data_IF_484973034261
#
_entry.id   IF_484973034261
#
_cell.length_a   1.000
_cell.length_b   1.000
_cell.length_c   1.000
_cell.angle_alpha   90.00
_cell.angle_beta   90.00
_cell.angle_gamma   90.00
#
_symmetry.space_group_name_H-M   'P 1'
#
loop_
_entity.id
_entity.type
_entity.pdbx_description
1 polymer ?
#
# COMPACT_ATOMS: atom_id res chain seq x y z
N UNK A 1 -9.05 -12.50 -8.57
CA UNK A 1 -8.30 -11.75 -8.27
C UNK A 1 -8.32 -11.81 -6.40
N UNK A 2 -9.80 -11.28 -5.95
CA UNK A 2 -9.98 -11.22 -4.49
C UNK A 2 -9.89 -12.17 -4.20
N UNK A 3 -10.69 -13.41 -4.44
CA UNK A 3 -10.21 -15.00 -3.55
C UNK A 3 -8.63 -14.97 -3.27
N UNK A 4 -7.96 -14.86 -4.25
CA UNK A 4 -5.85 -14.88 -3.93
C UNK A 4 -5.69 -14.18 -3.33
N UNK A 5 -6.37 -12.83 -3.09
CA UNK A 5 -5.93 -11.91 -1.71
C UNK A 5 -6.23 -12.44 -0.83
N UNK A 6 -7.70 -13.06 -0.52
CA UNK A 6 -8.32 -13.63 0.64
C UNK A 6 -7.52 -14.47 1.20
N UNK A 7 -6.57 -15.41 0.02
CA UNK A 7 -6.23 -16.93 0.56
C UNK A 7 -4.81 -16.90 1.51
N UNK A 8 -4.32 -15.57 0.88
CA UNK A 8 -2.83 -15.70 0.74
C UNK A 8 -2.49 -14.05 2.11
N UNK A 9 -3.70 -13.59 2.38
CA UNK A 9 -3.92 -12.45 3.67
C UNK A 9 -2.78 -12.46 4.62
N UNK A 10 -3.36 -13.99 5.38
CA UNK A 10 -2.24 -14.11 6.08
C UNK A 10 -0.71 -14.01 6.16
N UNK A 11 -0.44 -14.53 4.87
CA UNK A 11 1.31 -14.08 4.36
C UNK A 11 1.72 -13.13 4.37
N UNK A 12 0.76 -12.59 3.81
CA UNK A 12 0.95 -10.79 3.40
C UNK A 12 1.44 -10.15 4.77
N UNK A 13 0.36 -10.36 5.65
CA UNK A 13 0.36 -9.69 7.23
C UNK A 13 1.57 -10.08 7.18
N UNK A 14 2.05 -10.95 7.90
CA UNK A 14 3.53 -12.02 8.38
C UNK A 14 4.28 -11.10 7.85
N UNK A 15 4.34 -11.44 6.30
CA UNK A 15 5.22 -10.50 5.19
C UNK A 15 5.47 -8.94 6.09
N UNK A 16 4.81 -8.17 5.93
CA UNK A 16 4.83 -6.65 6.03
C UNK A 16 5.04 -6.50 7.53
N UNK A 17 4.28 -6.89 8.36
CA UNK A 17 5.07 -7.22 10.01
C UNK A 17 6.18 -6.60 9.81
N UNK A 18 7.07 -8.34 8.84
CA UNK A 18 8.71 -8.25 9.65
C UNK A 18 9.42 -7.38 8.74
N UNK A 19 9.08 -6.53 8.35
CA UNK A 19 9.32 -5.61 7.87
C UNK A 19 9.31 -4.13 8.12
N UNK A 20 8.72 -3.80 9.42
CA UNK A 20 7.85 -2.56 9.82
C UNK A 20 8.81 -2.04 10.88
N UNK A 21 9.70 -2.83 11.70
CA UNK A 21 10.24 -3.25 12.95
C UNK A 21 10.56 -1.50 13.32
N UNK A 22 12.02 -1.22 12.75
CA UNK A 22 12.39 0.39 12.54
C UNK A 22 11.84 1.33 12.27
N UNK A 23 10.55 1.19 11.46
CA UNK A 23 9.58 2.08 11.68
C UNK A 23 8.97 2.04 12.36
N UNK A 24 8.09 1.15 13.08
CA UNK A 24 7.31 1.46 14.05
C UNK A 24 8.31 1.97 15.55
N UNK A 25 9.32 1.59 15.69
CA UNK A 25 10.53 1.78 16.75
C UNK A 25 10.62 3.70 17.02
N UNK A 26 10.91 4.15 15.34
CA UNK A 26 11.13 5.23 15.48
C UNK A 26 10.08 6.14 15.16
N UNK A 27 8.80 5.74 15.41
CA UNK A 27 7.51 6.69 15.36
C UNK A 27 6.74 6.28 16.64
N UNK A 28 6.73 5.30 17.63
CA UNK A 28 6.75 5.24 19.02
C UNK A 28 8.14 6.13 19.85
N UNK A 29 8.81 5.97 19.38
CA UNK A 29 10.27 6.68 19.92
C UNK A 29 10.25 8.57 20.05
N UNK A 30 10.16 8.58 18.32
CA UNK A 30 10.50 10.13 18.10
C UNK A 30 9.55 10.21 17.61
N UNK A 31 8.04 10.30 17.38
CA UNK A 31 7.12 10.29 16.48
C UNK A 31 7.22 10.82 15.29
N UNK A 32 7.97 9.66 14.80
CA UNK A 32 8.05 10.18 13.10
C UNK A 32 7.03 9.07 12.43
N UNK A 33 6.59 9.69 11.95
CA UNK A 33 5.50 9.16 10.76
C UNK A 33 5.93 8.36 9.72
N UNK A 34 5.35 7.33 9.31
CA UNK A 34 5.79 6.25 8.33
C UNK A 34 4.23 6.08 7.17
N UNK A 35 4.02 6.06 6.82
CA UNK A 35 2.88 5.54 5.83
C UNK A 35 2.71 4.01 4.58
N UNK A 36 2.19 2.57 4.72
CA UNK A 36 1.74 2.25 4.03
C UNK A 36 1.27 2.28 3.04
N UNK A 37 1.65 1.99 1.39
CA UNK A 37 0.77 2.34 0.63
C UNK A 37 0.80 0.63 -0.24
N UNK A 38 0.53 0.19 -1.29
CA UNK A 38 0.45 -0.90 -1.92
C UNK A 38 -0.65 -0.58 -3.30
N UNK A 39 -0.01 -1.68 -4.49
CA UNK A 39 -0.49 -1.63 -5.63
C UNK A 39 -0.13 -3.08 -6.03
N UNK A 40 -1.76 -3.27 -6.99
CA UNK A 40 -2.27 -4.45 -7.60
C UNK A 40 -2.44 -4.27 -8.90
N UNK A 41 -1.93 -5.15 -10.13
CA UNK A 41 -1.83 -4.79 -11.52
C UNK A 41 -2.32 -6.08 -11.85
N UNK A 42 -2.67 -6.34 -13.32
CA UNK A 42 -3.25 -7.53 -13.82
C UNK A 42 -2.03 -8.22 -14.25
N UNK A 43 -1.05 -7.48 -14.66
CA UNK A 43 0.44 -8.14 -15.38
C UNK A 43 1.20 -8.17 -13.99
N UNK A 44 2.02 -9.71 -14.57
CA UNK A 44 3.29 -9.79 -13.11
C UNK A 44 3.95 -8.90 -13.56
N UNK A 45 5.02 -8.55 -12.52
CA UNK A 45 6.50 -7.74 -12.41
C UNK A 45 7.02 -6.84 -12.50
N UNK A 46 5.70 -5.81 -13.36
CA UNK A 46 6.31 -4.55 -13.70
C UNK A 46 6.23 -3.26 -12.78
N UNK A 47 4.94 -3.68 -12.06
CA UNK A 47 5.25 -2.71 -10.88
C UNK A 47 5.92 -2.58 -9.66
N UNK A 48 6.44 -3.53 -9.12
CA UNK A 48 7.39 -3.85 -8.51
C UNK A 48 8.64 -3.34 -8.94
N UNK A 49 8.88 -3.73 -10.09
CA UNK A 49 10.25 -3.08 -10.26
C UNK A 49 10.39 -1.36 -10.86
N UNK A 50 9.09 -1.15 -10.93
CA UNK A 50 8.55 0.23 -11.76
C UNK A 50 8.79 1.03 -10.20
N UNK A 51 8.11 1.07 -9.18
CA UNK A 51 8.55 1.20 -7.97
C UNK A 51 10.25 1.14 -7.06
N UNK A 52 10.52 0.20 -7.24
CA UNK A 52 11.77 0.27 -6.42
C UNK A 52 13.06 0.96 -7.66
N UNK A 53 12.33 1.20 -8.26
CA UNK A 53 13.68 1.92 -9.85
C UNK A 53 13.48 3.87 -9.27
N UNK A 54 11.88 4.19 -8.65
CA UNK A 54 11.98 5.16 -8.21
C UNK A 54 12.10 5.89 -7.28
N UNK A 55 11.82 5.02 -6.01
CA UNK A 55 11.98 4.94 -4.73
C UNK A 55 13.09 4.46 -3.75
N UNK A 56 14.31 4.95 -4.15
CA UNK A 56 15.30 4.49 -3.33
C UNK A 56 15.36 4.74 -1.50
N UNK A 57 14.81 5.89 -1.10
CA UNK A 57 14.47 5.90 0.55
C UNK A 57 13.69 5.18 1.13
N UNK A 58 12.64 4.51 0.14
CA UNK A 58 11.25 3.79 0.72
C UNK A 58 11.29 2.45 0.25
N UNK A 59 10.85 1.53 1.31
CA UNK A 59 11.29 0.31 1.43
C UNK A 59 10.16 -0.60 1.02
N UNK A 60 10.54 -1.31 -0.22
CA UNK A 60 9.38 -2.28 -1.58
C UNK A 60 9.39 -3.60 -0.80
N UNK A 61 8.02 -4.01 -0.69
CA UNK A 61 7.54 -5.64 0.39
C UNK A 61 7.36 -6.01 -1.32
N UNK A 62 7.83 -6.91 -2.06
CA UNK A 62 7.22 -7.85 -2.95
C UNK A 62 6.50 -8.70 -2.18
N UNK A 63 5.07 -8.50 -2.66
CA UNK A 63 3.84 -9.91 -1.68
C UNK A 63 3.42 -11.08 -2.76
N UNK A 64 3.29 -10.46 -3.98
CA UNK A 64 3.26 -11.39 -4.99
C UNK A 64 3.72 -10.62 -6.25
N UNK A 65 4.07 -11.34 -7.78
CA UNK A 65 4.70 -10.65 -8.83
C UNK A 65 3.92 -9.74 -9.02
N UNK A 66 2.70 -9.78 -9.22
CA UNK A 66 1.45 -8.26 -9.55
C UNK A 66 1.20 -7.38 -8.03
N UNK A 67 1.86 -7.77 -6.93
CA UNK A 67 1.38 -7.07 -5.46
C UNK A 67 2.08 -6.76 -5.08
N UNK A 68 2.65 -5.38 -4.69
CA UNK A 68 3.80 -4.78 -3.48
C UNK A 68 3.21 -3.98 -3.14
N UNK A 69 3.84 -3.74 -1.84
CA UNK A 69 3.60 -2.96 -0.68
C UNK A 69 5.08 -1.75 -0.56
N UNK A 70 4.85 -0.85 -0.30
CA UNK A 70 5.81 0.30 -0.01
C UNK A 70 5.70 0.83 1.18
N UNK A 71 6.95 1.40 2.19
CA UNK A 71 6.96 2.09 2.91
C UNK A 71 7.46 3.08 2.89
N UNK A 72 6.65 4.09 3.20
CA UNK A 72 6.83 5.41 3.07
C UNK A 72 7.34 6.50 4.34
N UNK A 73 8.20 6.19 4.20
CA UNK A 73 9.06 6.80 5.59
C UNK A 73 9.09 8.54 6.19
N UNK A 74 9.25 9.01 6.91
CA UNK A 74 9.20 10.42 7.43
C UNK A 74 8.19 11.34 6.64
N UNK A 75 6.53 10.56 6.57
CA UNK A 75 5.72 11.59 5.56
C UNK A 75 4.47 11.78 6.64
N UNK A 76 3.76 12.78 6.39
CA UNK A 76 2.23 12.71 6.70
C UNK A 76 0.96 11.97 5.91
N UNK A 77 0.23 11.91 6.13
CA UNK A 77 -0.90 11.47 5.63
C UNK A 77 -1.07 11.57 4.08
N UNK A 78 -1.07 13.06 4.04
CA UNK A 78 -1.19 13.95 2.65
C UNK A 78 -0.29 13.80 2.08
N UNK A 79 1.20 13.43 2.37
CA UNK A 79 1.70 13.50 1.58
C UNK A 79 2.38 11.94 1.45
N UNK A 80 2.06 11.05 1.78
CA UNK A 80 2.03 9.98 1.69
C UNK A 80 0.71 9.01 0.07
N UNK A 81 -0.14 10.17 0.54
CA UNK A 81 -1.71 9.86 -0.39
C UNK A 81 -1.05 10.71 -2.34
N UNK A 82 0.03 12.35 -1.66
CA UNK A 82 0.58 12.53 -3.13
C UNK A 82 1.63 11.57 -3.61
N UNK A 83 2.49 11.04 -2.68
CA UNK A 83 3.47 10.32 -3.15
C UNK A 83 3.10 8.81 -4.17
N UNK A 84 2.13 8.24 -3.58
CA UNK A 84 1.37 7.37 -4.18
C UNK A 84 0.25 7.77 -5.19
N UNK A 85 -0.23 8.80 -5.39
CA UNK A 85 -0.73 9.39 -6.56
C UNK A 85 0.16 9.79 -7.43
N UNK A 86 1.36 10.16 -7.35
CA UNK A 86 2.44 10.15 -8.61
C UNK A 86 2.81 8.94 -8.59
N UNK A 87 3.22 7.64 -8.16
CA UNK A 87 3.63 6.77 -8.62
C UNK A 87 2.54 6.07 -9.56
N UNK A 88 0.90 6.11 -9.16
CA UNK A 88 0.10 5.43 -10.31
C UNK A 88 0.26 6.21 -11.10
N UNK A 89 0.09 7.29 -11.72
CA UNK A 89 0.41 8.45 -12.39
C UNK A 89 1.37 7.91 -13.49
N UNK A 90 2.45 7.90 -12.45
CA UNK A 90 4.07 7.45 -13.34
C UNK A 90 3.57 5.98 -13.72
N UNK A 91 3.14 5.27 -13.56
CA UNK A 91 3.01 3.76 -14.25
C UNK A 91 2.10 3.90 -15.29
N UNK A 92 0.91 4.13 -14.92
CA UNK A 92 -0.29 4.28 -15.51
C UNK A 92 0.11 5.36 -16.82
N UNK A 93 1.03 6.10 -16.91
CA UNK A 93 1.81 6.84 -18.37
C UNK A 93 2.56 5.96 -19.32
N UNK A 94 3.32 5.21 -18.30
CA UNK A 94 4.05 3.97 -19.42
C UNK A 94 2.95 2.93 -19.53
N UNK A 95 2.12 2.20 -19.25
CA UNK A 95 1.44 0.89 -19.26
C UNK A 95 -0.18 1.60 -19.65
N UNK A 96 -0.46 2.36 -20.27
CA UNK A 96 -1.69 2.90 -20.32
C UNK A 96 -2.93 1.83 -20.16
N UNK A 97 -2.88 0.53 -20.49
CA UNK A 97 -4.01 -0.42 -21.00
C UNK A 97 -3.80 -1.17 -18.97
N UNK A 98 -3.10 -1.55 -18.48
CA UNK A 98 -3.07 -1.99 -17.46
C UNK A 98 -4.02 -1.76 -16.42
N UNK A 99 -5.17 -2.23 -15.42
CA UNK A 99 -5.36 -1.99 -14.50
C UNK A 99 -4.79 -2.22 -13.28
N UNK A 100 -4.95 -1.47 -12.32
CA UNK A 100 -3.95 -0.69 -11.14
C UNK A 100 -5.19 -0.35 -9.82
N UNK A 101 -5.05 -1.35 -8.80
CA UNK A 101 -5.69 -0.81 -7.72
C UNK A 101 -4.33 -0.38 -6.39
N UNK A 102 -4.25 0.65 -5.65
CA UNK A 102 -3.77 1.21 -5.00
C UNK A 102 -4.34 1.55 -3.68
N UNK A 103 -3.65 1.82 -2.82
CA UNK A 103 -4.44 2.58 -1.60
C UNK A 103 -3.63 2.49 -0.36
N UNK A 104 -3.42 3.28 0.63
CA UNK A 104 -2.76 3.78 1.23
C UNK A 104 -3.26 3.85 3.19
N UNK A 105 -2.62 3.77 3.57
CA UNK A 105 -2.86 3.81 5.52
C UNK A 105 -1.30 4.62 5.88
N UNK A 106 -2.24 5.46 6.96
CA UNK A 106 -1.13 6.50 7.71
C UNK A 106 -0.83 5.72 9.15
N UNK A 107 0.39 5.75 9.55
CA UNK A 107 1.05 5.28 10.59
C UNK A 107 -0.22 6.09 12.11
N UNK A 108 -0.41 7.34 11.57
CA UNK A 108 -1.37 7.87 12.85
C UNK A 108 -2.58 7.53 13.07
N UNK A 109 -2.84 7.08 12.12
CA UNK A 109 -4.35 6.49 11.69
C UNK A 109 -4.61 5.13 12.74
N UNK A 110 -3.47 4.72 13.57
CA UNK A 110 -3.64 3.35 14.17
C UNK A 110 -2.67 3.35 15.59
N UNK A 111 -2.94 2.28 16.57
CA UNK A 111 -2.35 2.60 17.41
C UNK A 111 -0.85 1.11 17.63
N UNK A 112 -1.06 0.47 16.61
CA UNK A 112 -0.02 -0.72 16.18
C UNK A 112 -0.05 -1.02 15.40
N UNK A 113 0.79 -2.03 14.85
CA UNK A 113 1.27 -2.71 13.57
C UNK A 113 0.55 -2.95 12.74
N UNK A 114 -0.25 -4.21 13.28
CA UNK A 114 -1.03 -5.07 13.37
C UNK A 114 -2.54 -4.67 12.28
N UNK A 115 -2.68 -3.68 13.20
CA UNK A 115 -3.98 -3.28 12.84
C UNK A 115 -4.13 -1.73 11.55
N UNK A 116 -2.45 -1.69 11.26
CA UNK A 116 -2.09 -1.01 9.87
C UNK A 116 -2.47 -1.38 9.40
N UNK A 117 -1.39 -3.05 9.50
CA UNK A 117 -1.49 -3.62 8.02
C UNK A 117 -2.91 -4.38 7.75
N UNK A 118 -3.30 -4.93 9.35
CA UNK A 118 -5.13 -5.31 9.03
C UNK A 118 -6.03 -4.25 8.01
N UNK A 119 -5.94 -2.84 8.25
CA UNK A 119 -6.26 -2.20 7.30
C UNK A 119 -5.90 -1.81 6.00
N UNK A 120 -4.69 -1.84 6.42
CA UNK A 120 -4.33 -1.78 4.25
C UNK A 120 -4.57 -2.43 3.42
N UNK A 121 -5.01 -4.12 4.15
CA UNK A 121 -5.52 -5.30 3.70
C UNK A 121 -6.93 -5.49 2.71
N UNK A 122 -7.16 -4.54 4.36
CA UNK A 122 -9.03 -4.60 4.18
C UNK A 122 -9.14 -3.77 2.85
N UNK A 123 -8.50 -2.25 2.90
CA UNK A 123 -8.59 -1.04 1.67
C UNK A 123 -8.07 -1.79 0.30
N UNK A 124 -6.77 -2.94 0.44
CA UNK A 124 -7.12 -4.22 -1.31
C UNK A 124 -8.19 -4.53 -1.28
N UNK A 125 -8.35 -5.19 -0.54
CA UNK A 125 -9.88 -5.95 -0.51
C UNK A 125 -11.27 -5.25 -1.18
N UNK A 126 -11.54 -3.88 -0.64
CA UNK A 126 -12.76 -2.72 -0.49
C UNK A 126 -12.21 -2.50 -2.22
N UNK A 127 -10.81 -2.20 -2.82
CA UNK A 127 -10.47 -1.63 -4.14
C UNK A 127 -11.20 -2.51 -5.21
N UNK A 128 -10.32 -3.88 -4.53
CA UNK A 128 -10.75 -5.08 -6.07
C UNK A 128 -12.63 -5.01 -5.85
N UNK A 129 -13.33 -5.21 -4.93
CA UNK A 129 -14.63 -6.00 -4.21
C UNK A 129 -15.50 -5.09 -5.24
N UNK A 130 -14.96 -3.20 -4.72
CA UNK A 130 -15.68 -1.91 -5.42
C UNK A 130 -14.96 -1.16 -6.89
N UNK A 131 -14.66 -2.49 -7.37
CA UNK A 131 -13.31 -1.64 -9.01
C UNK A 131 -13.05 -0.31 -8.63
N UNK A 132 -12.41 0.10 -7.83
CA UNK A 132 -11.82 1.40 -7.40
C UNK A 132 -10.33 1.73 -8.13
N UNK A 133 -10.30 0.94 -9.55
CA UNK A 133 -9.88 1.01 -10.32
C UNK A 133 -9.05 2.57 -10.79
N UNK A 134 -7.56 2.67 -10.23
CA UNK A 134 -6.88 3.58 -10.86
C UNK A 134 -7.34 4.98 -10.04
N UNK A 135 -7.85 4.78 -8.78
CA UNK A 135 -8.19 5.57 -7.58
C UNK A 135 -6.80 5.37 -6.51
N UNK A 136 -6.85 6.69 -5.48
CA UNK A 136 -6.25 5.93 -4.54
C UNK A 136 -7.02 5.39 -3.16
N UNK A 137 -7.38 4.46 -2.47
CA UNK A 137 -7.91 4.29 -1.92
C UNK A 137 -7.55 4.32 -0.74
N UNK A 138 -8.47 4.81 0.40
CA UNK A 138 -7.71 5.37 2.37
C UNK A 138 -9.07 4.64 3.12
N UNK A 139 -8.29 4.93 3.90
CA UNK A 139 -9.82 5.03 5.20
C UNK A 139 -11.04 4.97 4.65
N UNK A 140 -11.09 6.51 4.60
CA UNK A 140 -11.94 7.54 4.44
C UNK A 140 -12.84 6.91 3.32
N UNK A 141 -13.20 6.00 2.36
CA UNK A 141 -13.25 5.45 1.35
C UNK A 141 -14.08 4.34 2.12
N UNK A 142 -13.53 3.85 3.46
CA UNK A 142 -14.58 3.08 4.43
C UNK A 142 -15.80 3.38 4.73
N UNK A 143 -15.60 4.30 5.32
CA UNK A 143 -16.66 5.56 6.09
C UNK A 143 -17.97 5.28 5.38
N UNK A 144 -18.23 4.84 3.97
CA UNK A 144 -19.74 4.87 3.34
C UNK A 144 -20.45 3.55 3.34
N UNK A 145 -20.27 2.73 4.24
CA UNK A 145 -21.04 1.39 4.53
C UNK A 145 -21.23 1.31 5.80
N UNK A 146 -22.59 2.04 6.47
CA UNK A 146 -23.77 1.70 7.07
C UNK A 146 -25.16 1.50 6.54
#
# INVERSE_FOLDING_TARGET
MLNKVKNSRQQYHEKIISNLQDYSYRNKRYSIEFALAFGLCDDSNDFYDFVNSKRKTDKVIALEDNLCCVIIDCVSKEDAIKATSNLVHGFKSKKSKETLYSGVVSSIDYENDANIVASLLDILEYSISNDMKGLITDKDYMGHSV
#
